data_IF_856040015458
#
_entry.id   IF_856040015458
#
_cell.length_a   1.000
_cell.length_b   1.000
_cell.length_c   1.000
_cell.angle_alpha   90.00
_cell.angle_beta   90.00
_cell.angle_gamma   90.00
#
_symmetry.space_group_name_H-M   'P 1'
#
loop_
_entity.id
_entity.type
_entity.pdbx_description
1 polymer ?
#
# COMPACT_ATOMS: atom_id res chain seq x y z
N UNK A 1 -3.08 25.23 -23.44
CA UNK A 1 -3.95 25.89 -22.55
C UNK A 1 -3.66 25.40 -20.97
N UNK A 2 -4.23 25.99 -20.05
CA UNK A 2 -3.68 25.27 -18.51
C UNK A 2 -4.90 23.82 -18.34
N UNK A 3 -4.05 23.03 -17.65
CA UNK A 3 -4.96 21.72 -17.74
C UNK A 3 -6.40 21.68 -16.29
N UNK A 4 -7.35 21.42 -16.84
CA UNK A 4 -8.36 21.36 -15.61
C UNK A 4 -7.77 20.77 -14.17
N UNK A 5 -8.26 21.51 -12.84
CA UNK A 5 -8.23 21.51 -11.95
C UNK A 5 -8.75 20.15 -11.40
N UNK A 6 -9.58 19.76 -12.62
CA UNK A 6 -10.66 18.18 -12.03
C UNK A 6 -11.31 17.31 -13.17
N UNK A 7 -10.97 16.07 -13.61
CA UNK A 7 -11.11 15.32 -14.74
C UNK A 7 -12.72 14.94 -14.73
N UNK A 8 -13.21 14.60 -13.48
CA UNK A 8 -14.39 14.05 -12.85
C UNK A 8 -14.84 12.62 -13.42
N UNK A 9 -13.56 12.06 -12.70
CA UNK A 9 -13.17 10.83 -13.42
C UNK A 9 -12.92 9.56 -12.10
N UNK A 10 -13.02 8.57 -12.04
CA UNK A 10 -12.85 7.35 -11.48
C UNK A 10 -11.25 7.26 -11.59
N UNK A 11 -10.15 7.66 -10.93
CA UNK A 11 -8.71 7.50 -11.37
C UNK A 11 -8.20 7.30 -9.83
N UNK A 12 -6.60 6.22 -9.45
CA UNK A 12 -5.79 6.53 -8.60
C UNK A 12 -4.38 6.67 -9.75
N UNK A 13 -3.89 7.25 -9.06
CA UNK A 13 -2.09 7.30 -9.65
C UNK A 13 -0.96 7.65 -8.52
N UNK A 14 -0.20 6.03 -8.87
CA UNK A 14 0.69 6.51 -7.50
C UNK A 14 2.61 6.50 -8.60
N UNK A 15 3.10 7.26 -7.85
CA UNK A 15 4.31 7.79 -8.40
C UNK A 15 5.48 7.05 -7.27
N UNK A 16 6.41 6.50 -7.54
CA UNK A 16 7.53 6.26 -7.00
C UNK A 16 8.40 7.42 -7.01
N UNK A 17 8.75 8.16 -5.47
CA UNK A 17 9.02 9.57 -4.91
C UNK A 17 10.40 9.04 -4.63
N UNK A 18 10.70 7.99 -3.79
CA UNK A 18 11.79 7.22 -2.79
C UNK A 18 11.80 6.10 -2.67
N UNK A 19 12.83 5.08 -2.78
CA UNK A 19 12.68 3.89 -2.79
C UNK A 19 11.47 3.41 -1.31
N UNK A 20 11.29 3.89 -0.44
CA UNK A 20 10.71 4.00 0.68
C UNK A 20 8.93 4.46 0.07
N UNK A 21 8.95 5.48 -0.72
CA UNK A 21 7.27 6.30 -0.80
C UNK A 21 7.43 6.69 -1.69
N UNK A 22 5.51 6.23 -2.07
CA UNK A 22 4.59 6.35 -3.37
C UNK A 22 3.84 7.77 -2.84
N UNK A 23 3.89 8.51 -3.48
CA UNK A 23 2.84 9.55 -3.87
C UNK A 23 1.43 8.76 -4.49
N UNK A 24 0.62 9.27 -4.12
CA UNK A 24 -0.59 9.03 -4.21
C UNK A 24 -1.80 10.48 -5.08
N UNK A 25 -2.32 10.40 -6.12
CA UNK A 25 -3.25 10.93 -6.15
C UNK A 25 -4.51 9.96 -6.59
N UNK A 26 -5.74 10.91 -5.85
CA UNK A 26 -6.98 10.16 -6.24
C UNK A 26 -8.17 10.80 -7.34
N UNK A 27 -9.06 10.57 -7.86
CA UNK A 27 -10.98 11.52 -8.45
C UNK A 27 -11.09 10.02 -8.16
N UNK A 28 -12.53 10.65 -7.33
CA UNK A 28 -13.92 9.73 -7.55
C UNK A 28 -14.95 10.28 -7.73
N UNK A 29 -15.89 9.99 -8.60
CA UNK A 29 -17.09 10.77 -9.18
C UNK A 29 -17.97 10.25 -8.06
N UNK A 30 -18.99 11.75 -7.63
CA UNK A 30 -19.63 11.49 -6.54
C UNK A 30 -20.90 10.48 -6.76
N UNK A 31 -21.30 10.11 -8.27
CA UNK A 31 -21.87 9.23 -8.60
C UNK A 31 -21.56 7.47 -8.36
N UNK A 32 -20.76 7.49 -8.43
CA UNK A 32 -19.99 5.88 -8.20
C UNK A 32 -19.99 6.06 -6.07
N UNK A 33 -19.43 6.93 -5.73
CA UNK A 33 -19.30 7.05 -4.26
C UNK A 33 -21.00 6.87 -3.73
N UNK A 34 -21.95 7.49 -4.29
CA UNK A 34 -23.41 7.15 -3.97
C UNK A 34 -24.14 6.06 -4.13
N UNK A 35 -23.67 5.66 -5.46
CA UNK A 35 -24.22 3.80 -5.45
C UNK A 35 -23.32 2.72 -4.96
N UNK A 36 -21.92 3.28 -4.17
CA UNK A 36 -21.66 2.26 -3.29
C UNK A 36 -22.12 2.40 -1.85
N UNK A 37 -22.38 3.26 -1.23
CA UNK A 37 -23.09 3.59 -0.37
C UNK A 37 -24.84 3.06 -0.11
N UNK A 38 -25.29 3.11 -0.89
CA UNK A 38 -26.63 2.69 -1.59
C UNK A 38 -26.96 1.04 -1.01
N UNK A 39 -25.76 0.41 -1.48
CA UNK A 39 -25.26 -1.12 -1.86
C UNK A 39 -24.86 -1.66 -1.02
N UNK A 40 -24.23 -0.92 -0.01
CA UNK A 40 -23.42 -1.92 1.15
C UNK A 40 -23.06 -0.37 1.87
N UNK A 41 -24.06 0.14 2.96
CA UNK A 41 -24.06 1.45 3.74
C UNK A 41 -23.39 1.77 4.78
N UNK A 42 -22.91 0.13 5.33
CA UNK A 42 -21.65 0.74 6.31
C UNK A 42 -20.47 0.53 6.15
N UNK A 43 -20.11 0.58 4.76
CA UNK A 43 -19.14 0.75 4.42
C UNK A 43 -18.05 1.98 4.62
N UNK A 44 -16.49 2.11 4.20
CA UNK A 44 -16.24 3.10 3.85
C UNK A 44 -15.51 3.30 2.31
N UNK A 45 -14.74 4.70 1.93
CA UNK A 45 -14.00 4.57 1.07
C UNK A 45 -12.52 4.74 1.77
N UNK A 46 -11.96 3.78 0.72
CA UNK A 46 -10.65 3.69 1.25
C UNK A 46 -9.47 3.71 -0.04
N UNK A 47 -8.24 4.20 0.04
CA UNK A 47 -7.35 3.61 -0.61
C UNK A 47 -6.56 2.02 -0.21
N UNK A 48 -6.61 1.22 -1.30
CA UNK A 48 -5.92 -0.04 -1.10
C UNK A 48 -4.59 0.34 -1.50
N UNK A 49 -3.50 -0.43 -0.87
CA UNK A 49 -2.65 -0.23 -1.39
C UNK A 49 -1.76 -2.14 -1.10
N UNK A 50 -1.20 -2.68 -1.57
CA UNK A 50 -0.80 -3.94 -2.00
C UNK A 50 0.48 -3.64 -2.57
N UNK A 51 2.07 -3.88 -1.70
CA UNK A 51 3.14 -4.32 -2.38
C UNK A 51 3.57 -5.73 -2.31
N UNK A 52 4.19 -6.09 -3.49
CA UNK A 52 5.17 -7.49 -3.27
C UNK A 52 6.39 -7.31 -3.56
N UNK A 53 7.04 -7.62 -2.74
CA UNK A 53 8.58 -7.42 -3.12
C UNK A 53 9.22 -8.94 -2.84
N UNK A 54 9.63 -9.40 -4.39
CA UNK A 54 10.78 -10.60 -4.57
C UNK A 54 11.48 -10.78 -3.52
N UNK A 55 11.55 -12.18 -2.85
CA UNK A 55 12.59 -12.73 -1.88
C UNK A 55 12.51 -14.05 -2.40
N UNK A 56 13.74 -14.70 -1.35
CA UNK A 56 14.53 -16.28 -2.11
C UNK A 56 13.50 -17.02 -1.58
N UNK A 57 12.72 -16.65 -0.07
CA UNK A 57 11.62 -17.75 0.92
C UNK A 57 10.19 -17.38 -0.08
N UNK A 58 10.41 -16.31 -0.76
CA UNK A 58 8.91 -16.38 -1.93
C UNK A 58 8.31 -14.63 -1.74
N UNK A 59 7.44 -14.24 -2.30
CA UNK A 59 6.92 -12.98 -2.49
C UNK A 59 6.88 -12.56 -1.30
N UNK A 60 7.50 -11.67 -0.35
CA UNK A 60 6.94 -10.91 0.61
C UNK A 60 5.44 -9.69 0.54
N UNK A 61 4.60 -10.13 1.02
CA UNK A 61 2.91 -9.39 0.19
C UNK A 61 2.53 -8.87 1.78
N UNK A 62 2.77 -7.35 1.15
CA UNK A 62 2.20 -6.37 2.26
C UNK A 62 0.85 -5.90 1.50
N UNK A 63 -0.37 -5.70 2.47
CA UNK A 63 -1.40 -4.82 2.25
C UNK A 63 -1.83 -3.70 3.44
N UNK A 64 -2.01 -2.55 2.79
CA UNK A 64 -2.58 -0.74 3.86
C UNK A 64 -3.92 -0.89 3.23
N UNK A 65 -4.81 -0.73 4.22
CA UNK A 65 -6.19 0.49 3.44
C UNK A 65 -5.94 1.64 4.15
N UNK A 66 -5.97 2.84 3.51
CA UNK A 66 -5.72 3.95 4.09
C UNK A 66 -7.55 4.08 3.79
N UNK A 67 -8.05 4.75 4.89
CA UNK A 67 -9.34 5.42 5.04
C UNK A 67 -9.25 6.78 4.10
N UNK A 68 -10.22 7.25 3.44
CA UNK A 68 -10.31 8.83 3.30
C UNK A 68 -11.84 8.49 2.70
N UNK A 69 -12.10 10.41 2.97
CA UNK A 69 -12.98 11.02 3.48
C UNK A 69 -13.55 12.17 2.19
N UNK A 70 -12.21 12.20 1.51
CA UNK A 70 -12.98 13.29 -0.01
C UNK A 70 -12.60 12.46 -0.77
N UNK A 71 -13.00 13.33 -2.12
CA UNK A 71 -13.57 12.04 -3.17
C UNK A 71 -12.71 12.59 -4.16
N UNK A 72 -11.21 13.47 -3.84
CA UNK A 72 -10.12 13.80 -4.78
C UNK A 72 -9.34 14.47 -3.45
N UNK A 73 -8.19 13.85 -3.19
CA UNK A 73 -7.18 14.31 -2.98
C UNK A 73 -5.88 13.41 -3.14
N UNK A 74 -4.39 13.42 -2.63
CA UNK A 74 -3.52 13.36 -2.60
C UNK A 74 -2.88 12.66 -1.17
N UNK A 75 -1.96 12.02 -0.95
CA UNK A 75 -1.10 11.12 0.04
C UNK A 75 -0.08 10.77 -0.02
N UNK A 76 1.33 10.87 0.72
CA UNK A 76 2.53 10.03 0.95
C UNK A 76 2.32 8.87 1.54
N UNK A 77 2.25 7.78 1.09
CA UNK A 77 2.49 6.25 1.77
C UNK A 77 3.90 6.01 1.67
N UNK A 78 4.34 6.01 2.80
CA UNK A 78 5.61 5.74 3.47
C UNK A 78 5.93 4.33 3.74
N UNK A 79 7.35 3.94 4.54
CA UNK A 79 7.34 2.42 4.64
C UNK A 79 7.19 1.57 3.75
N UNK A 80 7.17 1.82 2.04
CA UNK A 80 7.00 0.84 1.77
C UNK A 80 8.27 0.44 1.19
N UNK A 81 8.64 -1.36 1.27
CA UNK A 81 9.63 -2.09 1.20
C UNK A 81 10.22 -1.74 -0.19
N UNK A 82 11.80 -1.33 -0.52
CA UNK A 82 12.23 -1.03 -1.30
C UNK A 82 12.39 -2.52 -2.52
N UNK A 83 12.42 -1.72 -3.81
CA UNK A 83 12.24 -3.03 -4.61
C UNK A 83 10.83 -3.31 -4.74
N UNK A 84 9.85 -3.02 -3.94
CA UNK A 84 8.60 -3.89 -4.08
C UNK A 84 8.26 -3.49 -5.46
N UNK A 85 6.67 -4.43 -5.95
CA UNK A 85 6.57 -3.97 -7.26
C UNK A 85 5.15 -3.64 -6.53
N UNK A 86 3.83 -2.43 -6.32
CA UNK A 86 2.84 -1.69 -5.90
C UNK A 86 1.90 -1.69 -6.48
N UNK A 87 0.37 -2.04 -6.37
CA UNK A 87 -0.88 -2.50 -6.72
C UNK A 87 -1.29 -1.16 -5.96
N UNK A 88 -2.20 0.34 -6.64
CA UNK A 88 -3.08 0.67 -5.85
C UNK A 88 -4.03 0.80 -6.30
N UNK A 89 -5.42 0.88 -5.78
CA UNK A 89 -7.08 1.14 -5.68
C UNK A 89 -7.37 1.85 -5.21
N UNK A 90 -8.20 2.78 -5.44
CA UNK A 90 -9.31 3.62 -4.86
C UNK A 90 -10.97 2.83 -4.94
N UNK A 91 -11.82 2.54 -3.54
CA UNK A 91 -12.51 1.79 -3.81
C UNK A 91 -13.16 1.95 -2.65
N UNK A 92 -14.86 0.93 -2.20
CA UNK A 92 -15.56 0.45 -1.10
C UNK A 92 -14.68 -0.47 -0.24
N UNK A 93 -14.91 -0.63 1.26
CA UNK A 93 -14.37 -1.45 1.90
C UNK A 93 -15.73 -1.50 2.80
N UNK A 94 -15.88 -3.08 2.89
CA UNK A 94 -17.47 -3.20 4.18
C UNK A 94 -16.77 -4.55 4.49
N UNK A 95 -16.77 -4.64 5.32
CA UNK A 95 -16.37 -6.39 6.36
C UNK A 95 -15.51 -6.75 5.45
N UNK A 96 -14.50 -6.23 5.46
CA UNK A 96 -13.46 -6.89 4.38
C UNK A 96 -13.43 -7.53 3.22
N UNK A 97 -15.04 -7.12 2.35
CA UNK A 97 -14.75 -7.21 0.99
C UNK A 97 -14.65 -5.97 0.65
N UNK A 98 -13.95 -5.84 -0.78
CA UNK A 98 -13.33 -4.51 -1.09
C UNK A 98 -13.78 -4.45 -2.45
N UNK A 99 -14.52 -3.32 -2.93
CA UNK A 99 -15.33 -3.49 -4.19
C UNK A 99 -14.36 -1.56 -5.05
N UNK A 100 -13.80 -1.99 -5.60
CA UNK A 100 -12.76 -1.05 -6.21
C UNK A 100 -13.84 -0.30 -7.19
N UNK A 101 -13.30 1.21 -7.09
CA UNK A 101 -13.53 1.89 -8.20
C UNK A 101 -13.20 2.17 -9.31
N UNK A 102 -11.76 2.38 -9.01
CA UNK A 102 -10.36 2.77 -9.80
C UNK A 102 -9.01 1.81 -9.32
N UNK A 103 -8.73 1.38 -10.38
CA UNK A 103 -7.38 -0.10 -10.04
C UNK A 103 -6.66 0.91 -11.32
N UNK A 104 -4.93 1.47 -10.28
CA UNK A 104 -4.16 2.54 -11.06
C UNK A 104 -3.00 1.50 -11.64
N UNK A 105 -2.67 2.72 -12.06
CA UNK A 105 -1.10 1.67 -12.64
C UNK A 105 -0.40 0.82 -12.18
N UNK A 106 0.69 -0.32 -12.03
CA UNK A 106 1.39 -0.60 -11.42
C UNK A 106 2.87 0.33 -10.94
N UNK A 107 3.28 0.21 -9.55
CA UNK A 107 4.01 1.18 -9.67
C UNK A 107 5.51 0.17 -9.09
N UNK A 108 6.50 -0.21 -10.20
CA UNK A 108 7.72 -0.53 -9.13
C UNK A 108 8.76 0.62 -8.61
N UNK A 109 9.06 0.32 -7.29
CA UNK A 109 9.85 1.06 -6.64
C UNK A 109 11.04 0.93 -6.46
N UNK A 110 12.07 2.00 -6.77
CA UNK A 110 13.62 2.06 -6.76
C UNK A 110 14.08 1.32 -5.81
N UNK A 111 14.94 0.14 -5.80
CA UNK A 111 16.06 -0.23 -4.71
C UNK A 111 16.37 0.57 -4.24
N UNK A 112 17.13 0.78 -2.43
CA UNK A 112 17.75 0.92 -1.88
C UNK A 112 19.28 1.75 -2.64
N UNK A 113 19.94 0.06 -2.37
CA UNK A 113 20.83 0.16 -3.22
C UNK A 113 21.18 0.24 -4.68
N UNK A 114 22.22 0.34 -5.62
CA UNK A 114 22.67 -0.64 -6.97
C UNK A 114 22.40 -1.81 -6.92
N UNK A 115 21.55 -2.29 -7.85
CA UNK A 115 22.39 -3.70 -8.29
C UNK A 115 23.71 -4.21 -9.10
N UNK A 116 24.73 -4.11 -8.47
CA UNK A 116 26.23 -4.42 -9.38
C UNK A 116 26.60 -5.39 -9.90
N UNK A 117 25.46 -6.40 -10.13
CA UNK A 117 25.81 -7.70 -10.97
C UNK A 117 24.43 -7.84 -12.13
N UNK A 118 23.95 -7.99 -12.96
CA UNK A 118 23.09 -8.37 -13.66
C UNK A 118 22.62 -10.00 -12.94
N UNK A 119 21.24 -10.09 -12.90
CA UNK A 119 20.70 -11.49 -12.59
C UNK A 119 20.94 -12.43 -13.88
N UNK A 120 21.91 -13.13 -13.65
CA UNK A 120 21.75 -14.15 -14.97
C UNK A 120 20.72 -15.39 -14.64
N UNK A 121 20.34 -15.27 -13.89
CA UNK A 121 19.63 -16.27 -13.79
C UNK A 121 17.45 -15.88 -13.17
N UNK A 122 16.83 -16.63 -13.44
CA UNK A 122 15.24 -16.26 -13.31
C UNK A 122 14.72 -17.67 -13.05
N UNK A 123 14.35 -17.29 -11.48
CA UNK A 123 13.29 -18.31 -10.87
C UNK A 123 11.99 -18.01 -11.07
N UNK A 124 11.71 -18.57 -11.82
CA UNK A 124 9.75 -19.14 -11.69
C UNK A 124 9.17 -19.74 -10.45
N UNK A 125 8.34 -18.48 -10.00
CA UNK A 125 7.64 -18.90 -8.66
C UNK A 125 6.31 -19.48 -9.04
N UNK A 126 5.86 -20.47 -8.55
CA UNK A 126 4.65 -21.25 -8.79
C UNK A 126 3.98 -21.34 -7.01
N UNK A 127 2.81 -21.21 -7.05
CA UNK A 127 2.25 -21.18 -5.84
C UNK A 127 2.34 -22.12 -4.51
N UNK A 128 2.95 -23.71 -5.16
CA UNK A 128 3.37 -25.06 -4.63
C UNK A 128 4.75 -24.39 -4.20
N UNK A 129 5.71 -23.54 -4.74
CA UNK A 129 7.01 -23.32 -4.13
C UNK A 129 7.87 -23.40 -5.22
N UNK A 130 8.88 -22.97 -4.90
CA UNK A 130 10.21 -23.10 -5.87
C UNK A 130 10.42 -24.85 -6.83
N UNK A 131 9.88 -25.02 -7.87
CA UNK A 131 11.43 -26.59 -8.21
C UNK A 131 12.51 -26.11 -8.24
N UNK A 132 13.49 -26.57 -7.71
CA UNK A 132 14.51 -27.12 -7.48
C UNK A 132 14.95 -26.61 -8.98
N UNK A 133 15.49 -25.28 -9.81
CA UNK A 133 16.24 -25.21 -10.82
C UNK A 133 17.69 -25.38 -11.09
N UNK A 134 17.88 -26.75 -11.82
CA UNK A 134 19.54 -26.71 -12.41
C UNK A 134 20.39 -26.18 -12.65
N UNK A 135 21.09 -25.86 -12.51
CA UNK A 135 22.76 -24.68 -12.74
C UNK A 135 22.86 -25.42 -14.18
N UNK A 136 23.60 -24.09 -14.71
CA UNK A 136 23.62 -23.63 -16.01
C UNK A 136 24.37 -25.14 -16.10
N UNK A 137 24.49 -25.42 -17.29
CA UNK A 137 24.87 -26.85 -17.74
C UNK A 137 24.32 -28.31 -17.72
N UNK A 138 22.87 -28.47 -17.53
CA UNK A 138 22.55 -29.72 -17.43
C UNK A 138 21.37 -29.47 -18.16
N UNK A 139 21.35 -30.03 -19.72
CA UNK A 139 19.93 -29.72 -20.65
C UNK A 139 19.01 -30.99 -19.46
N UNK A 140 17.80 -30.19 -19.17
CA UNK A 140 16.94 -30.93 -19.14
C UNK A 140 15.78 -30.52 -20.30
N UNK A 141 15.67 -32.08 -21.24
CA UNK A 141 14.76 -31.76 -22.37
C UNK A 141 13.29 -31.44 -22.19
N UNK A 142 13.64 -30.69 -22.79
CA UNK A 142 12.38 -29.92 -22.79
C UNK A 142 11.02 -30.66 -24.08
N UNK A 143 9.75 -30.90 -24.03
CA UNK A 143 9.09 -31.79 -24.98
C UNK A 143 9.26 -30.35 -26.19
N UNK A 144 9.60 -30.14 -27.06
CA UNK A 144 9.20 -29.63 -28.38
C UNK A 144 7.97 -29.25 -28.84
N UNK A 145 7.26 -27.65 -28.51
CA UNK A 145 6.16 -27.80 -28.82
C UNK A 145 6.57 -27.47 -30.35
N UNK A 146 5.64 -28.27 -31.46
CA UNK A 146 5.90 -27.90 -32.64
C UNK A 146 5.54 -26.74 -33.34
N UNK A 147 5.86 -25.57 -33.31
CA UNK A 147 5.72 -24.47 -34.31
C UNK A 147 6.03 -23.12 -33.38
N UNK A 148 6.33 -23.42 -32.06
CA UNK A 148 6.92 -21.55 -31.83
C UNK A 148 8.44 -21.50 -31.69
N UNK A 149 8.40 -20.20 -33.06
CA UNK A 149 9.89 -19.73 -33.32
C UNK A 149 10.65 -18.51 -32.22
N UNK A 150 11.42 -18.64 -31.26
CA UNK A 150 11.83 -18.21 -30.50
C UNK A 150 12.70 -16.81 -30.90
N UNK A 151 13.22 -16.87 -32.47
CA UNK A 151 13.97 -16.62 -32.82
C UNK A 151 13.30 -14.92 -33.55
N UNK A 152 12.24 -14.97 -33.74
CA UNK A 152 11.33 -13.82 -34.42
C UNK A 152 10.89 -12.87 -33.40
N UNK A 153 11.21 -12.93 -31.92
CA UNK A 153 10.55 -12.26 -30.87
C UNK A 153 12.04 -11.07 -30.07
N UNK A 154 13.16 -11.64 -30.34
CA UNK A 154 14.11 -10.90 -30.11
C UNK A 154 14.72 -9.46 -30.92
N UNK A 155 14.28 -9.78 -32.52
CA UNK A 155 14.52 -8.12 -32.88
C UNK A 155 13.87 -7.21 -33.37
N UNK A 156 13.26 -6.57 -32.56
CA UNK A 156 12.20 -5.57 -32.37
C UNK A 156 12.41 -4.89 -31.03
N UNK A 157 13.06 -4.83 -30.20
CA UNK A 157 13.44 -4.20 -29.05
C UNK A 157 15.09 -3.44 -29.36
N UNK A 158 14.88 -2.47 -29.91
CA UNK A 158 15.96 -1.36 -30.02
C UNK A 158 14.74 0.03 -29.59
N UNK A 159 15.19 0.43 -28.33
CA UNK A 159 15.19 1.64 -27.67
C UNK A 159 15.25 2.70 -28.33
N UNK A 160 14.79 3.58 -28.86
CA UNK A 160 14.94 4.98 -28.86
C UNK A 160 15.91 5.64 -28.26
N UNK A 161 17.22 6.56 -28.42
CA UNK A 161 17.76 7.54 -27.69
C UNK A 161 17.09 8.14 -26.59
N UNK A 162 17.83 8.30 -25.80
CA UNK A 162 17.20 9.28 -24.31
C UNK A 162 17.99 10.39 -24.94
N UNK A 163 16.60 11.41 -25.10
CA UNK A 163 17.23 13.01 -25.06
C UNK A 163 18.12 13.37 -24.04
N UNK A 164 19.30 14.39 -24.04
CA UNK A 164 19.77 14.95 -23.24
C UNK A 164 18.88 15.98 -22.29
N UNK A 165 19.07 15.53 -20.94
CA UNK A 165 18.56 16.26 -19.43
C UNK A 165 18.09 17.64 -19.65
N UNK A 166 16.84 18.55 -19.68
CA UNK A 166 16.86 19.34 -19.22
C UNK A 166 17.45 19.81 -18.00
N UNK A 167 18.14 20.82 -17.26
CA UNK A 167 18.58 21.22 -15.95
C UNK A 167 17.38 20.88 -14.79
N UNK A 168 18.04 20.37 -14.20
CA UNK A 168 17.04 20.04 -12.72
C UNK A 168 16.76 21.27 -11.63
N UNK A 169 16.96 22.00 -12.50
CA UNK A 169 17.01 23.59 -11.01
C UNK A 169 16.01 25.02 -11.20
N UNK A 170 14.49 24.18 -11.74
CA UNK A 170 13.21 25.22 -11.05
C UNK A 170 12.27 24.72 -10.99
N UNK A 171 11.80 23.02 -10.47
CA UNK A 171 10.69 23.27 -9.79
C UNK A 171 10.85 23.53 -7.94
N UNK A 172 11.22 24.90 -7.96
CA UNK A 172 11.28 25.32 -6.09
C UNK A 172 9.78 25.27 -5.98
N UNK A 173 9.87 24.89 -4.83
CA UNK A 173 9.19 25.41 -3.63
C UNK A 173 7.83 25.48 -3.14
N UNK A 174 7.65 24.65 -2.57
CA UNK A 174 5.64 25.21 -1.58
C UNK A 174 4.95 24.43 -2.15
N UNK A 175 4.72 23.14 -1.56
CA UNK A 175 3.60 22.61 -1.37
C UNK A 175 3.79 21.77 0.13
N UNK A 176 2.37 22.29 1.06
CA UNK A 176 2.52 21.44 2.14
C UNK A 176 2.11 20.50 2.76
N UNK A 177 3.51 19.31 2.98
CA UNK A 177 3.54 18.22 3.83
C UNK A 177 2.49 17.83 4.39
N UNK A 178 1.36 17.14 4.56
CA UNK A 178 0.40 16.22 4.89
C UNK A 178 1.37 15.60 5.63
N UNK A 179 1.73 15.44 7.05
CA UNK A 179 2.14 14.34 7.56
C UNK A 179 0.86 13.58 8.38
N UNK A 180 -0.07 12.36 7.37
CA UNK A 180 -1.00 11.78 8.15
C UNK A 180 -0.72 10.63 8.88
N UNK A 181 0.97 10.69 9.88
CA UNK A 181 1.00 10.21 10.78
C UNK A 181 1.10 10.04 11.87
N UNK A 182 -0.09 9.79 12.66
CA UNK A 182 -0.39 10.37 13.81
C UNK A 182 -1.86 10.99 14.27
N UNK A 183 -2.84 10.80 13.72
CA UNK A 183 -4.31 11.30 14.19
C UNK A 183 -5.10 10.20 14.41
N UNK A 184 -5.03 9.90 15.72
CA UNK A 184 -6.51 9.10 16.44
C UNK A 184 -6.01 8.63 17.82
N UNK A 185 -5.65 9.08 18.94
CA UNK A 185 -6.33 8.53 20.08
C UNK A 185 -6.75 9.99 20.41
N UNK A 186 -7.83 10.23 21.10
CA UNK A 186 -8.40 11.20 21.96
C UNK A 186 -7.82 11.72 23.18
N UNK A 187 -7.19 12.78 23.18
CA UNK A 187 -6.93 13.62 24.37
C UNK A 187 -8.24 13.42 25.24
N UNK A 188 -8.16 12.49 26.45
CA UNK A 188 -8.61 12.81 27.42
C UNK A 188 -8.74 11.68 28.19
N UNK A 189 -7.77 11.71 29.59
CA UNK A 189 -7.82 10.83 30.33
C UNK A 189 -6.31 10.62 31.49
N UNK A 190 -5.83 11.35 31.75
CA UNK A 190 -4.58 11.21 32.85
C UNK A 190 -3.74 12.35 33.40
N UNK A 191 -4.82 13.66 34.05
CA UNK A 191 -5.03 14.78 34.39
C UNK A 191 -5.40 14.56 35.98
N UNK A 192 -5.11 13.29 36.85
CA UNK A 192 -5.75 13.19 37.61
C UNK A 192 -4.72 12.26 38.93
N UNK A 193 -3.61 13.18 39.13
CA UNK A 193 -2.93 13.13 40.27
C UNK A 193 -3.50 12.53 41.45
N UNK A 194 -3.37 11.19 42.08
CA UNK A 194 -3.42 11.11 43.08
C UNK A 194 -3.16 12.23 45.02
N UNK A 195 -4.15 12.74 45.64
CA UNK A 195 -4.19 13.29 46.80
C UNK A 195 -3.52 12.09 47.84
N UNK A 196 -1.81 12.22 48.00
CA UNK A 196 -2.11 11.12 49.52
C UNK A 196 -2.11 12.74 50.65
N UNK A 197 -2.56 12.08 51.62
CA UNK A 197 -2.35 11.94 53.05
C UNK A 197 -4.10 10.92 53.59
N UNK A 198 -3.32 9.60 53.93
CA UNK A 198 -2.78 9.66 55.73
C UNK A 198 -4.02 9.52 56.37
N UNK A 199 -3.92 8.90 57.03
CA UNK A 199 -4.44 8.45 58.71
C UNK A 199 -5.65 7.53 59.10
N UNK A 200 -5.94 6.46 59.64
CA UNK A 200 -6.81 5.89 60.72
C UNK A 200 -7.39 4.41 60.38
N UNK A 201 -7.04 3.58 61.25
CA UNK A 201 -7.15 2.14 61.46
C UNK A 201 -8.50 2.46 62.56
N UNK A 202 -9.43 1.89 62.31
CA UNK A 202 -10.11 0.92 63.12
C UNK A 202 -11.02 0.44 63.18
N UNK A 203 -11.79 -0.97 63.16
CA UNK A 203 -12.79 -1.44 64.28
C UNK A 203 -14.20 -1.28 63.52
N UNK A 204 -15.19 -2.20 63.50
CA UNK A 204 -16.37 -3.07 63.57
C UNK A 204 -17.15 -2.54 62.96
N UNK A 205 -18.29 -3.15 61.93
CA UNK A 205 -19.42 -4.20 62.95
C UNK A 205 -19.93 -4.91 61.84
N UNK A 206 -20.09 -6.20 62.19
CA UNK A 206 -20.88 -7.53 61.43
C UNK A 206 -22.38 -7.22 61.59
N UNK A 207 -23.29 -7.91 60.62
CA UNK A 207 -24.63 -7.92 60.82
C UNK A 207 -24.34 -9.36 60.66
N UNK A 208 -25.30 -10.29 61.73
CA UNK A 208 -26.14 -10.99 61.34
C UNK A 208 -25.94 -12.38 62.41
N UNK A 209 -27.22 -12.25 63.68
CA UNK A 209 -27.37 -13.46 63.83
C UNK A 209 -28.83 -13.10 64.33
N UNK A 210 -29.68 -14.06 64.12
CA UNK A 210 -31.43 -14.72 64.83
C UNK A 210 -31.95 -13.94 65.38
N UNK A 211 -33.51 -14.09 65.56
CA UNK A 211 -34.92 -14.74 65.84
C UNK A 211 -34.22 -14.64 67.50
N UNK A 212 -35.50 -14.19 67.79
CA UNK A 212 -36.78 -14.50 69.08
C UNK A 212 -38.14 -13.93 68.65
N UNK A 213 -39.10 -14.80 67.78
CA UNK A 213 -40.33 -15.64 68.66
C UNK A 213 -40.87 -16.22 67.49
#
# INVERSE_FOLDING_TARGET
>A
MPLPERYNVDEIVGIAVEPTTVYLYWEVRPIVLARAHARRSEGTMVVRIVAVTPSWDGPIVEQRDLPIDALYGDAYVRSVRPGSNVRIAVGWLEHGDFAPFAIGDPVAMPRKEPAFAVASTVVRWTPEGMPLMVPPGQTLEVPVIPGFDLTSLVKEAQLPPVPPSMEREQLGERWPTFDLGQRGLPANEQDRAPRSMLGGASELVRPGEQRQR
#
